data_IF_579765209955
#
_entry.id   IF_579765209955
#
_cell.length_a   1.000
_cell.length_b   1.000
_cell.length_c   1.000
_cell.angle_alpha   90.00
_cell.angle_beta   90.00
_cell.angle_gamma   90.00
#
_symmetry.space_group_name_H-M   'P 1'
#
loop_
_entity.id
_entity.type
_entity.pdbx_description
1 polymer ?
#
# COMPACT_ATOMS: atom_id res chain seq x y z
N UNK A 1 47.50 -44.18 0.77
CA UNK A 1 46.69 -43.60 2.24
C UNK A 1 46.27 -42.38 1.94
N UNK A 2 45.30 -41.70 1.98
CA UNK A 2 44.61 -40.17 1.72
C UNK A 2 45.19 -39.62 3.04
N UNK A 3 46.17 -38.49 2.56
CA UNK A 3 46.60 -37.33 3.66
C UNK A 3 44.96 -37.17 4.29
N UNK A 4 45.25 -36.65 5.41
CA UNK A 4 43.40 -36.14 5.49
C UNK A 4 44.49 -34.41 6.55
N UNK A 5 44.50 -33.68 5.53
CA UNK A 5 45.24 -32.23 5.95
C UNK A 5 44.01 -32.00 6.98
N UNK A 6 43.99 -32.01 8.42
CA UNK A 6 43.29 -31.02 8.92
C UNK A 6 43.83 -29.73 8.43
N UNK A 7 42.42 -28.61 9.14
CA UNK A 7 42.26 -27.54 9.32
C UNK A 7 43.39 -26.64 10.16
N UNK A 8 43.94 -25.63 10.13
CA UNK A 8 45.05 -25.10 10.94
C UNK A 8 44.32 -24.02 11.82
N UNK A 9 44.87 -24.14 12.88
CA UNK A 9 44.12 -23.22 14.45
C UNK A 9 44.34 -21.80 13.60
N UNK A 10 45.59 -21.18 13.15
CA UNK A 10 45.34 -20.25 12.42
C UNK A 10 43.88 -19.70 11.40
N UNK A 11 43.61 -20.80 10.36
CA UNK A 11 42.62 -20.65 9.08
C UNK A 11 41.31 -20.19 10.36
N UNK A 12 41.28 -21.21 11.35
CA UNK A 12 39.85 -20.87 12.49
C UNK A 12 39.66 -19.60 13.19
N UNK A 13 41.21 -18.98 13.16
CA UNK A 13 41.29 -17.53 14.00
C UNK A 13 40.45 -16.69 12.55
N UNK A 14 41.54 -16.48 11.75
CA UNK A 14 41.52 -15.71 10.48
C UNK A 14 39.95 -16.18 10.21
N UNK A 15 39.25 -16.62 10.24
CA UNK A 15 37.69 -17.25 10.13
C UNK A 15 36.58 -16.36 10.73
N UNK A 16 37.01 -16.50 12.54
CA UNK A 16 36.48 -15.78 13.09
C UNK A 16 36.59 -14.27 12.87
N UNK A 17 37.32 -13.81 12.73
CA UNK A 17 38.04 -12.17 12.55
C UNK A 17 37.68 -11.90 11.03
N UNK A 18 37.72 -12.31 10.27
CA UNK A 18 36.66 -12.41 8.65
C UNK A 18 35.07 -11.98 9.33
N UNK A 19 34.55 -12.89 9.40
CA UNK A 19 33.18 -13.15 9.64
C UNK A 19 32.55 -11.84 10.95
N UNK A 20 34.05 -11.69 11.70
CA UNK A 20 33.33 -10.65 12.46
C UNK A 20 33.27 -9.01 12.36
N UNK A 21 34.56 -9.13 10.84
CA UNK A 21 34.60 -7.48 10.63
C UNK A 21 33.32 -7.44 9.35
N UNK A 22 32.63 -8.59 8.73
CA UNK A 22 31.75 -8.50 7.74
C UNK A 22 30.55 -8.88 8.17
N UNK A 23 30.14 -9.04 9.99
CA UNK A 23 28.90 -8.91 11.03
C UNK A 23 28.99 -7.31 11.11
N UNK A 24 29.89 -6.65 11.32
CA UNK A 24 29.99 -5.26 12.39
C UNK A 24 29.77 -4.15 10.82
N UNK A 25 29.66 -4.39 9.67
CA UNK A 25 29.39 -3.74 8.38
C UNK A 25 28.16 -3.88 8.04
N UNK A 26 27.77 -5.31 8.03
CA UNK A 26 26.40 -6.08 7.81
C UNK A 26 25.28 -4.96 8.69
N UNK A 27 25.32 -5.27 9.84
CA UNK A 27 24.18 -5.52 10.83
C UNK A 27 23.75 -3.99 11.11
N UNK A 28 23.93 -2.82 10.67
CA UNK A 28 23.51 -1.23 10.44
C UNK A 28 22.58 -1.65 9.30
N UNK A 29 22.41 -2.05 7.93
CA UNK A 29 21.84 -2.09 6.87
C UNK A 29 20.35 -3.29 7.26
N UNK A 30 21.06 -4.17 8.01
CA UNK A 30 20.06 -5.89 7.98
C UNK A 30 18.61 -4.96 8.88
N UNK A 31 19.22 -4.00 9.87
CA UNK A 31 17.78 -3.67 10.90
C UNK A 31 17.46 -2.45 9.97
N UNK A 32 17.37 -1.74 9.65
CA UNK A 32 16.53 -0.91 8.63
C UNK A 32 15.84 -1.67 6.86
N UNK A 33 16.47 -2.34 6.71
CA UNK A 33 15.65 -3.23 5.59
C UNK A 33 13.93 -3.67 5.85
N UNK A 34 13.63 -4.47 7.21
CA UNK A 34 12.55 -4.25 7.16
C UNK A 34 11.94 -3.27 7.50
N UNK A 35 12.12 -1.86 7.99
CA UNK A 35 10.98 -0.99 7.64
C UNK A 35 10.84 -0.26 6.54
N UNK A 36 12.40 -0.13 5.40
CA UNK A 36 12.34 0.06 4.73
C UNK A 36 11.12 -0.55 3.54
N UNK A 37 11.04 -1.97 3.74
CA UNK A 37 10.38 -2.86 3.13
C UNK A 37 8.90 -2.66 3.21
N UNK A 38 8.41 -2.20 4.54
CA UNK A 38 7.30 -2.01 4.68
C UNK A 38 6.71 -0.69 4.16
N UNK A 39 7.51 0.17 4.44
CA UNK A 39 7.24 1.60 3.68
C UNK A 39 6.76 1.46 2.04
N UNK A 40 7.96 0.60 1.54
CA UNK A 40 7.73 0.16 -0.06
C UNK A 40 6.53 -0.61 -0.13
N UNK A 41 6.08 -1.59 0.40
CA UNK A 41 5.21 -1.89 0.51
C UNK A 41 3.94 -0.79 0.42
N UNK A 42 3.77 -0.73 1.81
CA UNK A 42 2.68 0.84 1.67
C UNK A 42 2.34 1.59 0.64
N UNK A 43 3.88 2.31 -0.15
CA UNK A 43 3.66 2.96 -1.14
C UNK A 43 3.45 2.40 -2.59
N UNK A 44 3.40 0.71 -2.71
CA UNK A 44 3.27 0.04 -3.44
C UNK A 44 1.37 -0.10 -3.88
N UNK A 45 0.93 -0.51 -2.59
CA UNK A 45 -0.21 -0.24 -2.27
C UNK A 45 -1.16 1.23 -2.81
N UNK A 46 -1.00 2.38 -2.13
CA UNK A 46 -1.12 3.24 -2.47
C UNK A 46 -1.43 3.82 -3.76
N UNK A 47 -0.29 3.38 -4.31
CA UNK A 47 0.43 3.32 -6.33
C UNK A 47 -0.73 2.48 -7.11
N UNK A 48 -1.33 1.33 -6.45
CA UNK A 48 -2.07 0.49 -7.03
C UNK A 48 -3.30 1.37 -7.16
N UNK A 49 -3.85 1.77 -5.97
CA UNK A 49 -5.46 2.46 -5.93
C UNK A 49 -5.28 3.47 -6.72
N UNK A 50 -4.14 4.61 -6.62
CA UNK A 50 -4.06 5.87 -7.34
C UNK A 50 -4.26 5.31 -8.76
N UNK A 51 -3.64 3.84 -9.06
CA UNK A 51 -3.76 3.91 -10.48
C UNK A 51 -4.77 3.46 -11.11
N UNK A 52 -5.10 2.45 -10.24
CA UNK A 52 -6.76 2.20 -10.47
C UNK A 52 -8.16 3.19 -10.77
N UNK A 53 -7.93 4.49 -10.43
CA UNK A 53 -8.90 5.78 -10.31
C UNK A 53 -9.43 5.79 -11.80
N UNK A 54 -8.28 6.04 -12.24
CA UNK A 54 -8.46 6.68 -14.01
C UNK A 54 -8.88 5.65 -14.90
N UNK A 55 -8.57 4.70 -14.90
CA UNK A 55 -9.81 3.17 -15.67
C UNK A 55 -11.39 3.43 -14.78
N UNK A 56 -11.32 3.31 -13.51
CA UNK A 56 -12.65 3.01 -13.10
C UNK A 56 -13.58 4.94 -13.79
N UNK A 57 -12.85 6.14 -13.79
CA UNK A 57 -12.93 7.08 -14.35
C UNK A 57 -13.68 6.45 -15.98
N UNK A 58 -12.51 6.17 -16.55
CA UNK A 58 -13.01 5.77 -18.04
C UNK A 58 -13.95 5.08 -18.37
N UNK A 59 -13.84 3.81 -17.75
CA UNK A 59 -15.04 2.81 -17.58
C UNK A 59 -16.38 4.06 -17.15
N UNK A 60 -16.79 4.61 -16.65
CA UNK A 60 -17.37 5.45 -16.27
C UNK A 60 -18.13 6.56 -16.93
N UNK A 61 -17.22 7.00 -17.71
CA UNK A 61 -17.38 7.83 -19.15
C UNK A 61 -18.04 6.93 -20.53
N UNK A 62 -17.41 6.06 -20.16
CA UNK A 62 -17.84 4.85 -21.42
C UNK A 62 -19.59 4.12 -21.34
N UNK A 63 -19.89 4.13 -19.63
CA UNK A 63 -21.15 4.31 -19.85
C UNK A 63 -22.40 4.92 -19.73
N UNK A 64 -21.80 6.38 -20.53
CA UNK A 64 -22.46 7.08 -20.59
C UNK A 64 -22.81 7.90 -19.27
N UNK A 65 -21.70 7.57 -18.26
CA UNK A 65 -22.03 8.85 -17.20
C UNK A 65 -22.99 8.45 -16.21
N UNK A 66 -23.77 7.15 -16.26
CA UNK A 66 -25.06 7.06 -15.54
C UNK A 66 -25.47 7.13 -13.41
N UNK A 67 -23.58 7.90 -12.84
CA UNK A 67 -23.67 8.11 -11.85
C UNK A 67 -22.63 6.94 -10.76
N UNK A 68 -22.15 5.61 -11.96
CA UNK A 68 -22.34 4.22 -10.76
C UNK A 68 -20.90 3.79 -12.29
N UNK A 69 -20.61 3.00 -11.70
CA UNK A 69 -20.10 1.44 -12.57
C UNK A 69 -20.32 0.16 -11.74
N UNK A 70 -20.22 -0.43 -12.42
CA UNK A 70 -19.93 -2.11 -11.55
C UNK A 70 -18.66 -2.89 -12.01
N UNK A 71 -17.88 -3.17 -10.70
CA UNK A 71 -16.96 -4.15 -10.95
C UNK A 71 -16.78 -5.07 -10.20
N UNK A 72 -16.32 -6.67 -10.75
CA UNK A 72 -16.71 -7.77 -10.63
C UNK A 72 -18.10 -8.01 -9.28
N UNK A 73 -19.42 -7.36 -9.75
CA UNK A 73 -20.57 -7.43 -9.16
C UNK A 73 -20.56 -6.75 -8.26
N UNK A 74 -19.28 -5.43 -7.79
CA UNK A 74 -19.40 -4.20 -7.12
C UNK A 74 -19.98 -3.07 -6.98
N UNK A 75 -20.58 -2.30 -6.80
CA UNK A 75 -20.71 -1.25 -7.22
C UNK A 75 -19.95 0.38 -6.66
N UNK A 76 -18.98 0.81 -7.98
CA UNK A 76 -18.48 2.23 -7.08
C UNK A 76 -19.49 3.17 -7.84
N UNK A 77 -19.68 3.78 -6.36
CA UNK A 77 -20.55 5.26 -7.05
C UNK A 77 -19.16 6.65 -7.58
N UNK A 78 -20.21 7.18 -8.75
CA UNK A 78 -19.46 8.67 -9.07
C UNK A 78 -20.38 9.29 -8.51
N UNK A 79 -21.00 9.30 -7.75
CA UNK A 79 -22.07 10.40 -7.51
C UNK A 79 -21.68 11.28 -6.37
N UNK A 80 -22.07 12.70 -6.04
CA UNK A 80 -21.74 13.42 -4.73
C UNK A 80 -23.08 13.95 -4.98
N UNK A 81 -23.81 14.02 -4.21
CA UNK A 81 -25.11 14.56 -3.64
C UNK A 81 -26.05 14.35 -5.41
N UNK A 82 -26.34 15.49 -6.00
CA UNK A 82 -27.21 15.25 -7.28
C UNK A 82 -25.78 15.35 -8.56
N UNK A 83 -25.51 15.52 -8.34
CA UNK A 83 -23.75 15.74 -9.29
C UNK A 83 -22.98 14.10 -9.50
N UNK A 84 -23.32 13.97 -10.79
CA UNK A 84 -22.06 13.16 -11.39
C UNK A 84 -20.60 13.72 -11.65
N UNK A 85 -19.64 13.21 -10.98
CA UNK A 85 -18.23 13.54 -10.80
C UNK A 85 -18.10 12.81 -11.96
N UNK A 86 -16.49 13.04 -12.18
CA UNK A 86 -15.42 12.15 -12.87
C UNK A 86 -14.82 11.44 -12.92
N UNK A 87 -14.74 11.25 -11.14
CA UNK A 87 -14.27 10.27 -9.99
C UNK A 87 -14.71 9.63 -9.37
N UNK A 88 -14.39 8.65 -8.55
CA UNK A 88 -15.28 7.96 -7.89
C UNK A 88 -15.85 8.38 -6.77
N UNK A 89 -16.27 8.22 -5.95
CA UNK A 89 -17.28 9.04 -4.54
C UNK A 89 -17.19 7.80 -3.24
N UNK A 90 -17.16 8.48 -2.51
CA UNK A 90 -17.39 7.62 -0.88
C UNK A 90 -17.82 8.76 0.08
N UNK A 91 -19.09 8.28 0.81
CA UNK A 91 -19.51 9.37 1.51
C UNK A 91 -19.30 9.28 3.40
N UNK A 92 -18.70 8.25 3.43
CA UNK A 92 -18.05 7.90 4.81
C UNK A 92 -16.64 6.99 4.77
N UNK A 93 -16.86 6.86 6.07
CA UNK A 93 -14.97 5.87 6.37
C UNK A 93 -15.26 4.75 5.73
N UNK A 94 -16.95 3.94 6.36
CA UNK A 94 -17.21 2.49 5.58
C UNK A 94 -16.73 3.34 3.91
N UNK A 95 -17.57 3.44 3.38
CA UNK A 95 -17.67 3.45 1.76
C UNK A 95 -16.41 4.39 1.37
N UNK A 96 -15.12 4.67 2.05
CA UNK A 96 -13.92 5.17 1.42
C UNK A 96 -13.20 2.99 1.68
N UNK A 97 -13.46 2.27 2.64
CA UNK A 97 -13.19 0.98 2.86
C UNK A 97 -13.59 0.80 1.79
N UNK A 98 -14.47 0.48 1.45
CA UNK A 98 -14.94 -0.52 0.09
C UNK A 98 -14.77 0.42 -1.02
N UNK A 99 -14.68 1.49 -1.28
CA UNK A 99 -13.92 2.02 -2.51
C UNK A 99 -12.35 1.49 -2.36
N UNK A 100 -11.86 1.44 -1.60
CA UNK A 100 -10.10 0.74 -1.64
C UNK A 100 -10.56 -0.78 -2.21
N UNK A 101 -11.48 -1.73 -1.41
CA UNK A 101 -12.14 -2.86 -1.64
C UNK A 101 -12.28 -3.12 -2.93
N UNK A 102 -13.01 -2.39 -3.74
CA UNK A 102 -13.39 -2.40 -4.95
C UNK A 102 -12.49 -1.90 -6.00
N UNK A 103 -11.44 -1.30 -5.83
CA UNK A 103 -10.63 -1.21 -6.86
C UNK A 103 -9.03 -1.41 -6.67
N UNK A 104 -8.40 -1.81 -5.83
CA UNK A 104 -7.63 -2.91 -5.40
C UNK A 104 -7.45 -4.36 -5.41
N UNK A 105 -6.48 -5.03 -5.64
CA UNK A 105 -6.40 -6.45 -5.61
C UNK A 105 -5.64 -6.27 -4.38
N UNK A 106 -5.55 -7.16 -3.41
CA UNK A 106 -4.83 -7.08 -2.24
C UNK A 106 -5.38 -6.77 -0.71
N UNK A 107 -4.72 -6.26 0.09
CA UNK A 107 -5.00 -6.27 1.87
C UNK A 107 -6.24 -5.37 1.53
N UNK A 108 -7.20 -5.51 2.33
CA UNK A 108 -8.78 -4.62 2.76
C UNK A 108 -8.26 -3.54 3.43
N UNK A 109 -9.13 -2.94 3.09
CA UNK A 109 -9.44 -1.43 4.05
C UNK A 109 -10.49 -1.29 4.96
N UNK A 110 -11.01 -1.08 6.20
CA UNK A 110 -11.36 -0.90 6.83
C UNK A 110 -11.84 0.24 7.51
N UNK A 111 -12.87 0.43 8.37
CA UNK A 111 -13.56 1.41 9.04
C UNK A 111 -12.69 1.53 11.00
N UNK A 112 -12.27 0.23 11.13
CA UNK A 112 -11.83 0.00 12.34
C UNK A 112 -10.74 0.13 12.79
N UNK A 113 -10.34 0.66 13.99
CA UNK A 113 -8.93 1.53 14.70
C UNK A 113 -7.83 0.83 14.59
N UNK A 114 -7.93 -0.57 14.67
CA UNK A 114 -7.16 -1.56 14.67
C UNK A 114 -6.68 -2.84 13.15
N UNK A 115 -7.57 -2.05 12.32
CA UNK A 115 -6.78 -2.89 11.35
C UNK A 115 -5.99 -2.60 9.97
N UNK A 116 -5.38 -3.36 9.76
CA UNK A 116 -3.74 -3.18 8.64
C UNK A 116 -4.39 -2.13 8.04
N UNK A 117 -5.11 -1.72 6.90
CA UNK A 117 -5.28 -0.29 6.33
C UNK A 117 -6.55 0.25 6.89
N UNK A 118 -6.47 0.75 7.73
CA UNK A 118 -7.96 1.97 8.14
C UNK A 118 -7.89 3.07 7.32
N UNK A 119 -8.98 3.30 7.33
CA UNK A 119 -10.12 4.27 6.52
C UNK A 119 -10.49 5.19 7.24
N UNK A 120 -10.58 6.57 7.64
CA UNK A 120 -11.17 7.54 8.14
C UNK A 120 -11.80 8.38 7.10
N UNK A 121 -12.78 9.38 6.80
CA UNK A 121 -13.83 10.00 5.70
C UNK A 121 -13.74 11.19 6.88
N UNK A 122 -13.00 12.39 6.31
CA UNK A 122 -12.99 13.76 6.73
C UNK A 122 -13.06 15.19 5.97
N UNK A 123 -13.89 15.75 6.06
CA UNK A 123 -13.99 16.89 5.01
C UNK A 123 -13.61 16.72 3.88
N UNK A 124 -14.74 15.33 3.27
CA UNK A 124 -14.80 14.94 1.68
C UNK A 124 -13.71 14.09 1.59
N UNK A 125 -12.73 13.99 2.01
CA UNK A 125 -11.32 12.94 2.13
C UNK A 125 -11.49 11.93 2.32
N UNK A 126 -10.94 10.89 2.07
CA UNK A 126 -10.81 9.24 2.90
C UNK A 126 -9.25 9.22 2.73
N UNK A 127 -8.89 9.17 3.91
CA UNK A 127 -7.81 9.31 4.56
C UNK A 127 -7.14 7.79 4.78
N UNK A 128 -6.35 6.81 4.60
CA UNK A 128 -5.91 5.59 4.52
C UNK A 128 -4.82 5.49 5.59
N UNK A 129 -4.66 5.04 6.27
CA UNK A 129 -3.93 4.78 7.11
C UNK A 129 -3.16 3.43 7.03
N UNK A 130 -1.74 3.16 6.49
CA UNK A 130 -1.23 1.86 6.37
C UNK A 130 -0.02 1.77 7.42
N UNK A 131 0.23 0.89 7.96
CA UNK A 131 1.60 1.34 9.22
C UNK A 131 1.69 2.48 9.84
N UNK A 132 3.04 2.64 9.32
CA UNK A 132 3.61 4.12 9.78
C UNK A 132 2.77 5.39 8.80
N UNK A 133 2.65 4.91 7.52
CA UNK A 133 1.92 5.91 6.35
C UNK A 133 0.83 6.31 6.13
N UNK A 134 0.34 7.72 5.88
CA UNK A 134 -0.88 7.79 5.22
C UNK A 134 -1.04 8.94 3.70
N UNK A 135 -2.12 8.33 3.56
CA UNK A 135 -2.60 8.38 2.12
C UNK A 135 -4.10 9.04 2.23
N UNK A 136 -3.98 9.96 1.34
CA UNK A 136 -5.53 10.84 1.05
C UNK A 136 -6.24 10.59 -0.15
N UNK A 137 -7.32 10.74 -0.52
CA UNK A 137 -8.00 10.60 -1.25
C UNK A 137 -9.25 11.61 -1.59
N UNK A 138 -9.10 12.68 -2.60
CA UNK A 138 -10.10 13.80 -2.17
C UNK A 138 -10.91 13.46 -3.34
N UNK A 139 -12.31 13.38 -2.39
CA UNK A 139 -13.84 13.29 -2.73
C UNK A 139 -14.25 14.33 -3.77
N UNK A 140 -13.17 15.87 -3.67
CA UNK A 140 -13.55 16.72 -4.87
C UNK A 140 -12.70 17.03 -5.96
N UNK A 141 -11.65 15.92 -5.87
CA UNK A 141 -10.67 16.51 -7.40
C UNK A 141 -10.45 15.10 -7.72
N UNK A 142 -10.82 13.93 -6.89
CA UNK A 142 -10.20 12.62 -7.42
C UNK A 142 -8.77 12.66 -7.14
N UNK A 143 -7.72 13.20 -6.46
CA UNK A 143 -6.59 13.27 -6.29
C UNK A 143 -6.22 12.69 -5.25
N UNK A 144 -5.40 11.48 -5.44
CA UNK A 144 -4.53 10.96 -4.09
C UNK A 144 -3.14 11.56 -4.18
N UNK A 145 -3.27 11.79 -2.94
CA UNK A 145 -1.94 12.45 -1.94
C UNK A 145 -1.33 11.68 -1.06
N UNK A 146 -0.04 11.85 -0.81
CA UNK A 146 0.49 11.15 0.00
C UNK A 146 1.03 11.86 0.92
N UNK A 147 0.99 11.72 2.44
CA UNK A 147 1.33 12.66 3.83
C UNK A 147 2.41 11.76 4.33
#
# INVERSE_FOLDING_TARGET
MKNQSGFTLIEMIISIIVIGILAVVALPRFIHISDDAKIAVADGMAASFESSIKPASSKHVIENKKGFIVIDGSIVSFRSDNEIKSYPQAGDSRACAELWNKLTEGERASDFEDEYIHSVFYEKTCEYSIEEQIFTYNNNSGEVVRI
#
